data_IF_477765283790
#
_entry.id   IF_477765283790
#
_cell.length_a   1.000
_cell.length_b   1.000
_cell.length_c   1.000
_cell.angle_alpha   90.00
_cell.angle_beta   90.00
_cell.angle_gamma   90.00
#
_symmetry.space_group_name_H-M   'P 1'
#
loop_
_entity.id
_entity.type
_entity.pdbx_description
1 polymer ?
#
# COMPACT_ATOMS: atom_id res chain seq x y z
N UNK A 1 14.03 -9.32 -22.94
CA UNK A 1 13.42 -9.23 -21.49
C UNK A 1 13.90 -10.55 -20.84
N UNK A 2 14.92 -11.22 -20.02
CA UNK A 2 15.15 -12.40 -18.92
C UNK A 2 13.82 -12.47 -18.73
N UNK A 3 13.42 -13.42 -18.52
CA UNK A 3 12.64 -14.60 -17.75
C UNK A 3 13.35 -14.74 -16.19
N UNK A 4 12.91 -13.81 -15.11
CA UNK A 4 13.50 -14.45 -13.90
C UNK A 4 12.67 -15.64 -13.76
N UNK A 5 13.79 -16.53 -13.38
CA UNK A 5 12.85 -18.19 -12.71
C UNK A 5 12.86 -17.35 -11.29
N UNK A 6 11.29 -17.51 -10.75
CA UNK A 6 11.10 -17.38 -9.09
C UNK A 6 11.40 -18.77 -9.01
N UNK A 7 12.52 -18.60 -7.95
CA UNK A 7 12.60 -19.49 -7.06
C UNK A 7 11.58 -19.98 -6.03
N UNK A 8 11.60 -21.49 -5.87
CA UNK A 8 10.38 -21.99 -5.22
C UNK A 8 10.10 -21.59 -3.66
N UNK A 9 11.13 -20.90 -3.02
CA UNK A 9 10.79 -19.62 -1.98
C UNK A 9 10.14 -18.92 -2.35
N UNK A 10 10.58 -18.04 -3.23
CA UNK A 10 9.27 -16.81 -3.79
C UNK A 10 7.86 -16.96 -4.47
N UNK A 11 8.00 -18.08 -4.52
CA UNK A 11 6.56 -18.68 -5.14
C UNK A 11 5.75 -19.00 -3.86
N UNK A 12 6.20 -19.76 -2.53
CA UNK A 12 5.85 -20.31 -1.50
C UNK A 12 5.22 -18.73 -0.29
N UNK A 13 6.46 -17.91 -0.62
CA UNK A 13 6.09 -16.15 -0.08
C UNK A 13 4.82 -15.72 -0.73
N UNK A 14 4.74 -15.60 -2.16
CA UNK A 14 3.70 -15.17 -2.54
C UNK A 14 2.30 -15.70 -2.50
N UNK A 15 2.35 -17.24 -2.17
CA UNK A 15 1.12 -17.96 -1.97
C UNK A 15 1.08 -17.90 -0.29
N UNK A 16 1.34 -17.88 0.58
CA UNK A 16 1.64 -17.52 1.88
C UNK A 16 1.02 -16.03 2.06
N UNK A 17 1.10 -14.77 1.28
CA UNK A 17 0.67 -13.66 1.60
C UNK A 17 -0.73 -13.88 0.95
N UNK A 18 -0.97 -14.38 -0.43
CA UNK A 18 -2.45 -14.18 -1.05
C UNK A 18 -3.12 -14.66 0.20
N UNK A 19 -3.01 -15.87 0.64
CA UNK A 19 -3.18 -16.87 2.07
C UNK A 19 -3.78 -15.77 3.07
N UNK A 20 -2.71 -15.11 3.32
CA UNK A 20 -3.03 -14.20 4.53
C UNK A 20 -3.96 -12.90 4.46
N UNK A 21 -3.88 -12.13 3.14
CA UNK A 21 -4.86 -11.51 2.44
C UNK A 21 -6.16 -11.67 2.33
N UNK A 22 -6.61 -13.17 1.76
CA UNK A 22 -7.72 -13.42 1.58
C UNK A 22 -8.31 -14.16 2.91
N UNK A 23 -7.62 -14.28 3.82
CA UNK A 23 -7.95 -15.02 5.58
C UNK A 23 -8.56 -13.76 6.45
N UNK A 24 -7.79 -12.50 5.80
CA UNK A 24 -8.15 -10.83 6.81
C UNK A 24 -9.22 -10.44 6.06
N UNK A 25 -9.37 -10.79 4.87
CA UNK A 25 -10.25 -10.37 3.81
C UNK A 25 -11.82 -10.83 4.12
N UNK A 26 -11.68 -12.28 4.06
CA UNK A 26 -12.69 -13.06 4.52
C UNK A 26 -13.48 -12.76 5.74
N UNK A 27 -12.48 -13.03 7.06
CA UNK A 27 -12.92 -12.44 8.34
C UNK A 27 -13.11 -11.05 8.82
N UNK A 28 -12.60 -9.55 7.67
CA UNK A 28 -12.98 -8.48 7.87
C UNK A 28 -14.98 -8.60 7.71
N UNK A 29 -15.31 -9.46 6.17
CA UNK A 29 -16.56 -9.45 5.68
C UNK A 29 -17.47 -10.08 6.79
N UNK A 30 -17.18 -11.28 7.17
CA UNK A 30 -17.49 -11.99 8.52
C UNK A 30 -18.28 -11.42 9.73
N UNK A 31 -17.54 -10.71 10.13
CA UNK A 31 -17.72 -9.64 11.18
C UNK A 31 -18.15 -8.74 10.65
N UNK A 32 -18.60 -7.97 9.64
CA UNK A 32 -19.32 -6.91 9.03
C UNK A 32 -20.82 -8.10 9.19
N UNK A 33 -20.80 -8.81 8.23
CA UNK A 33 -22.24 -9.99 8.71
C UNK A 33 -23.00 -9.67 10.04
N UNK A 34 -22.03 -10.12 10.39
CA UNK A 34 -22.68 -11.24 12.12
C UNK A 34 -23.03 -9.35 12.56
N UNK A 35 -22.02 -8.17 12.53
CA UNK A 35 -22.74 -6.76 13.40
C UNK A 35 -23.68 -6.13 12.46
N UNK A 36 -23.92 -6.52 11.07
CA UNK A 36 -25.08 -6.07 10.59
C UNK A 36 -26.62 -6.57 10.74
N UNK A 37 -26.16 -8.20 11.43
CA UNK A 37 -27.11 -9.10 11.74
C UNK A 37 -27.78 -8.71 13.28
N UNK A 38 -26.73 -8.15 13.92
CA UNK A 38 -27.04 -7.68 15.61
C UNK A 38 -27.46 -6.41 15.21
N UNK A 39 -27.44 -5.62 14.48
CA UNK A 39 -27.64 -4.36 14.34
C UNK A 39 -29.27 -4.18 13.69
N UNK A 40 -29.40 -5.25 12.73
CA UNK A 40 -30.84 -5.09 11.92
C UNK A 40 -32.05 -5.76 13.05
N UNK A 41 -31.44 -6.75 13.32
CA UNK A 41 -32.42 -7.69 14.58
C UNK A 41 -32.79 -7.08 15.33
N UNK A 42 -31.83 -6.00 16.30
CA UNK A 42 -31.76 -4.91 17.13
C UNK A 42 -31.45 -5.90 18.60
N UNK A 43 -30.97 -6.99 18.51
CA UNK A 43 -29.86 -7.79 19.43
C UNK A 43 -29.59 -7.47 20.31
N UNK A 44 -28.84 -6.03 20.42
CA UNK A 44 -28.47 -5.48 21.40
C UNK A 44 -29.07 -4.84 22.41
N UNK A 45 -30.71 -4.63 22.05
CA UNK A 45 -31.87 -4.47 23.16
C UNK A 45 -32.43 -5.75 23.69
N UNK A 46 -32.32 -6.35 22.92
CA UNK A 46 -32.78 -8.01 24.20
C UNK A 46 -31.50 -8.36 25.10
N UNK A 47 -30.35 -7.56 24.87
CA UNK A 47 -29.52 -8.10 26.01
C UNK A 47 -28.98 -6.54 26.92
N UNK A 48 -29.90 -6.05 26.95
CA UNK A 48 -30.42 -4.63 27.76
C UNK A 48 -29.70 -3.21 27.25
N UNK A 49 -29.58 -3.29 26.29
CA UNK A 49 -28.83 -1.76 25.72
C UNK A 49 -29.68 -1.03 24.93
N UNK A 50 -29.56 0.15 25.47
CA UNK A 50 -30.66 1.52 24.63
C UNK A 50 -30.18 2.02 23.24
N UNK A 51 -29.07 1.44 22.95
CA UNK A 51 -28.83 2.11 21.83
C UNK A 51 -27.67 1.27 21.52
N UNK A 52 -27.41 1.16 19.60
CA UNK A 52 -26.44 0.36 18.62
C UNK A 52 -24.60 1.18 19.86
N UNK A 53 -24.72 2.66 20.08
CA UNK A 53 -23.90 3.02 20.25
C UNK A 53 -23.36 2.95 21.76
N UNK A 54 -24.05 2.74 22.53
CA UNK A 54 -24.01 1.78 24.06
C UNK A 54 -23.58 0.29 23.71
N UNK A 55 -24.32 -0.37 22.85
CA UNK A 55 -23.74 -1.85 23.14
C UNK A 55 -21.83 -1.91 22.14
N UNK A 56 -21.65 -1.27 21.47
CA UNK A 56 -20.43 -0.90 20.49
C UNK A 56 -19.42 -0.46 21.74
N UNK A 57 -19.91 0.46 22.99
CA UNK A 57 -18.90 0.65 23.84
C UNK A 57 -18.75 -0.09 25.05
N UNK A 58 -19.59 -1.18 25.17
CA UNK A 58 -19.90 -1.57 26.30
C UNK A 58 -18.48 -2.86 26.44
N UNK A 59 -18.04 -2.92 25.44
CA UNK A 59 -16.97 -4.03 25.79
C UNK A 59 -17.31 -5.17 25.06
N UNK A 60 -18.53 -5.48 24.72
CA UNK A 60 -18.96 -7.12 24.50
C UNK A 60 -18.35 -7.02 23.01
N UNK A 61 -18.13 -6.50 21.75
CA UNK A 61 -16.94 -6.45 20.98
C UNK A 61 -15.76 -5.33 21.09
N UNK A 62 -14.57 -5.79 20.23
CA UNK A 62 -13.60 -5.34 20.21
C UNK A 62 -13.64 -3.84 19.83
N UNK A 63 -14.38 -3.38 18.85
CA UNK A 63 -14.96 -2.89 17.74
C UNK A 63 -15.89 -1.30 18.43
N UNK A 64 -15.29 -0.43 18.65
CA UNK A 64 -15.86 0.68 18.49
C UNK A 64 -17.35 1.31 17.60
N UNK A 65 -18.06 1.97 18.12
CA UNK A 65 -19.03 2.15 17.01
C UNK A 65 -18.60 2.66 15.13
N UNK A 66 -17.55 3.29 15.49
CA UNK A 66 -17.23 3.63 14.22
C UNK A 66 -16.61 2.60 12.93
N UNK A 67 -15.84 1.82 14.04
CA UNK A 67 -15.34 0.38 13.06
C UNK A 67 -16.49 -0.49 12.71
N UNK A 68 -17.38 -0.87 13.74
CA UNK A 68 -18.43 -1.17 13.27
C UNK A 68 -19.16 -0.99 12.54
N UNK A 69 -19.63 0.26 12.05
CA UNK A 69 -20.52 0.71 11.10
C UNK A 69 -19.28 0.55 9.78
N UNK A 70 -18.51 0.51 9.77
CA UNK A 70 -17.40 0.46 8.61
C UNK A 70 -17.44 -1.43 8.34
N UNK A 71 -17.05 -1.90 8.92
CA UNK A 71 -17.21 -3.55 9.05
C UNK A 71 -18.71 -4.03 8.35
N UNK A 72 -19.52 -3.36 8.40
CA UNK A 72 -21.10 -3.27 7.92
C UNK A 72 -21.52 -2.91 6.78
N UNK A 73 -20.84 -1.74 6.63
CA UNK A 73 -20.89 -0.83 5.26
C UNK A 73 -20.02 -1.49 4.45
N UNK A 74 -18.84 -2.27 4.62
CA UNK A 74 -18.14 -3.05 3.68
C UNK A 74 -18.78 -4.15 3.57
N UNK A 75 -19.38 -4.94 4.06
CA UNK A 75 -19.86 -6.58 4.19
C UNK A 75 -20.96 -6.37 3.27
N UNK A 76 -21.47 -4.73 3.23
CA UNK A 76 -22.84 -4.90 2.05
C UNK A 76 -22.57 -3.64 1.02
N UNK A 77 -21.49 -3.53 0.65
CA UNK A 77 -20.51 -2.99 -0.28
C UNK A 77 -20.20 -4.22 -1.24
N UNK A 78 -19.47 -5.45 -0.76
CA UNK A 78 -18.72 -6.18 -1.20
C UNK A 78 -19.45 -6.92 -2.00
N UNK A 79 -20.77 -7.32 -2.13
CA UNK A 79 -21.24 -8.17 -2.99
C UNK A 79 -21.62 -7.57 -4.31
N UNK A 80 -22.07 -5.90 -4.31
CA UNK A 80 -22.67 -4.98 -4.65
C UNK A 80 -21.51 -4.57 -5.91
N UNK A 81 -20.21 -4.36 -5.71
CA UNK A 81 -18.95 -4.56 -6.64
C UNK A 81 -18.19 -5.41 -7.40
N UNK A 82 -18.97 -6.73 -7.64
CA UNK A 82 -18.97 -8.08 -8.44
C UNK A 82 -18.25 -8.99 -7.69
N UNK A 83 -18.21 -9.94 -8.44
CA UNK A 83 -17.62 -11.14 -7.94
C UNK A 83 -16.05 -11.42 -8.44
N UNK A 84 -15.29 -10.72 -9.23
CA UNK A 84 -14.29 -10.51 -9.12
C UNK A 84 -13.53 -9.72 -8.41
N UNK A 85 -14.10 -8.70 -7.29
CA UNK A 85 -13.62 -7.68 -6.15
C UNK A 85 -12.74 -8.38 -4.68
N UNK A 86 -13.10 -9.96 -5.22
CA UNK A 86 -12.18 -10.52 -3.73
C UNK A 86 -10.11 -10.46 -4.49
N UNK A 87 -9.91 -10.23 -5.29
CA UNK A 87 -8.74 -11.01 -5.83
C UNK A 87 -8.38 -9.29 -6.12
N UNK A 88 -9.15 -7.90 -6.18
CA UNK A 88 -8.58 -6.61 -6.43
C UNK A 88 -8.70 -5.95 -5.17
N UNK A 89 -9.33 -6.22 -3.94
CA UNK A 89 -9.81 -5.52 -2.71
C UNK A 89 -9.01 -6.04 -1.53
N UNK A 90 -8.25 -5.09 -1.16
CA UNK A 90 -8.03 -5.26 0.03
C UNK A 90 -8.89 -5.03 1.25
N UNK A 91 -8.48 -5.00 2.34
CA UNK A 91 -9.19 -4.32 3.49
C UNK A 91 -9.08 -2.98 3.67
N UNK A 92 -8.39 -1.65 3.63
CA UNK A 92 -8.16 -0.82 3.49
C UNK A 92 -8.41 -0.15 2.24
N UNK A 93 -8.68 -0.81 0.71
CA UNK A 93 -9.06 -0.29 -0.07
C UNK A 93 -10.72 -0.43 -0.09
N UNK A 94 -11.29 -1.51 0.16
CA UNK A 94 -12.82 -1.19 0.81
C UNK A 94 -13.24 -0.77 1.74
N UNK A 95 -12.37 -0.38 3.11
CA UNK A 95 -12.86 0.41 3.91
C UNK A 95 -12.73 1.93 2.95
N UNK A 96 -12.13 2.42 2.18
CA UNK A 96 -11.93 3.58 1.23
C UNK A 96 -13.10 3.71 0.56
N UNK A 97 -13.65 2.54 -0.04
CA UNK A 97 -14.18 2.55 -0.95
C UNK A 97 -16.02 2.89 -0.10
N UNK A 98 -16.13 2.86 1.10
CA UNK A 98 -17.24 2.98 1.67
C UNK A 98 -17.00 4.35 2.41
N UNK A 99 -16.44 5.65 1.91
CA UNK A 99 -16.59 6.50 2.41
C UNK A 99 -17.02 7.40 1.00
N UNK A 100 -17.51 6.67 -0.12
CA UNK A 100 -18.44 7.20 -1.14
C UNK A 100 -20.23 7.42 -0.24
N UNK A 101 -20.59 8.59 -0.87
CA UNK A 101 -21.74 8.76 -0.29
C UNK A 101 -22.50 7.91 -0.98
N UNK A 102 -22.83 7.35 -1.97
CA UNK A 102 -23.89 6.18 -2.18
C UNK A 102 -22.87 4.90 -3.01
N UNK A 103 -23.50 3.51 -2.85
CA UNK A 103 -23.23 2.59 -3.50
C UNK A 103 -22.86 2.46 -5.38
N UNK A 104 -23.04 3.56 -5.50
CA UNK A 104 -23.00 3.71 -6.89
C UNK A 104 -21.88 4.56 -7.79
N UNK A 105 -21.20 5.33 -6.67
CA UNK A 105 -20.68 6.14 -6.46
C UNK A 105 -19.30 5.35 -5.88
N UNK A 106 -19.48 4.30 -5.04
CA UNK A 106 -18.56 3.11 -4.91
C UNK A 106 -18.03 2.53 -5.65
N UNK A 107 -19.02 2.13 -6.60
CA UNK A 107 -19.45 1.42 -7.80
C UNK A 107 -18.06 2.00 -9.36
N UNK A 108 -18.76 3.24 -9.38
CA UNK A 108 -17.79 4.19 -10.33
C UNK A 108 -16.69 4.34 -9.64
N UNK A 109 -15.80 4.80 -8.48
CA UNK A 109 -14.70 4.84 -7.97
C UNK A 109 -13.79 3.43 -8.28
N UNK A 110 -14.72 2.35 -7.66
CA UNK A 110 -13.76 1.05 -7.92
C UNK A 110 -13.39 0.79 -9.38
N UNK A 111 -14.23 1.06 -10.33
CA UNK A 111 -14.60 0.93 -11.70
C UNK A 111 -13.16 1.62 -12.51
N UNK A 112 -13.41 2.89 -11.88
CA UNK A 112 -12.07 3.53 -12.31
C UNK A 112 -10.84 3.51 -11.91
N UNK A 113 -10.92 2.88 -10.51
CA UNK A 113 -9.29 2.89 -9.63
C UNK A 113 -9.16 1.40 -10.58
N UNK A 114 -9.73 0.53 -11.24
CA UNK A 114 -9.08 -0.67 -11.73
C UNK A 114 -8.74 -0.26 -13.23
N UNK A 115 -8.88 0.16 -13.88
CA UNK A 115 -9.15 0.81 -15.02
C UNK A 115 -7.63 1.39 -15.21
N UNK A 116 -7.45 2.96 -14.18
CA UNK A 116 -6.41 3.28 -14.12
C UNK A 116 -4.86 2.10 -13.66
N UNK A 117 -5.53 1.47 -12.73
CA UNK A 117 -4.52 0.01 -12.56
C UNK A 117 -3.59 -0.48 -13.41
N UNK A 118 -4.67 -1.24 -14.39
CA UNK A 118 -4.74 -1.81 -15.33
C UNK A 118 -3.62 -1.24 -16.60
N UNK A 119 -3.84 0.41 -17.33
CA UNK A 119 -3.55 0.96 -17.67
C UNK A 119 -1.80 1.09 -17.39
N UNK A 120 -1.52 1.45 -16.08
CA UNK A 120 -0.27 1.93 -15.20
C UNK A 120 0.51 0.46 -15.52
N UNK A 121 -0.14 -0.41 -15.78
CA UNK A 121 0.87 -1.72 -14.66
C UNK A 121 0.62 -1.85 -13.37
N UNK A 122 -0.20 -1.19 -12.63
CA UNK A 122 0.38 -0.68 -10.94
C UNK A 122 -1.06 -1.75 -10.28
N UNK A 123 -0.98 -2.18 -8.98
CA UNK A 123 -1.89 -2.20 -8.52
C UNK A 123 -3.12 -1.35 -8.23
N UNK A 124 -4.46 -1.64 -7.77
CA UNK A 124 -4.96 -0.89 -6.90
C UNK A 124 -4.44 -0.79 -5.17
N UNK A 125 -4.93 0.64 -5.02
CA UNK A 125 -4.59 0.70 -3.80
C UNK A 125 -5.45 1.94 -3.02
N UNK A 126 -5.52 1.48 -1.66
CA UNK A 126 -6.26 2.52 -0.92
C UNK A 126 -6.36 4.11 -1.63
N UNK A 127 -5.46 4.45 -1.62
CA UNK A 127 -4.58 5.95 -2.33
C UNK A 127 -5.57 6.45 -3.43
N UNK A 128 -4.94 5.23 -4.76
CA UNK A 128 -5.08 5.35 -5.52
C UNK A 128 -6.95 5.69 -5.56
N UNK A 129 -8.07 5.08 -4.94
CA UNK A 129 -8.80 5.00 -4.64
C UNK A 129 -9.40 5.98 -3.92
N UNK A 130 -8.97 6.74 -3.02
CA UNK A 130 -9.36 7.86 -2.38
C UNK A 130 -9.30 9.42 -3.40
N UNK A 131 -8.18 9.41 -4.24
CA UNK A 131 -7.63 9.92 -5.37
C UNK A 131 -8.24 10.31 -6.65
N UNK A 132 -8.96 8.73 -6.73
CA UNK A 132 -9.80 8.67 -7.59
C UNK A 132 -11.50 9.17 -7.33
N UNK A 133 -11.82 9.32 -5.87
CA UNK A 133 -12.66 9.72 -5.39
C UNK A 133 -13.05 10.89 -5.30
N UNK A 134 -11.50 11.80 -4.63
CA UNK A 134 -11.88 13.39 -4.53
C UNK A 134 -11.20 14.13 -5.62
N UNK A 135 -10.65 13.62 -6.65
CA UNK A 135 -10.65 14.06 -8.20
C UNK A 135 -11.59 13.93 -8.76
N UNK A 136 -12.78 14.68 -9.30
CA UNK A 136 -14.00 14.55 -9.87
C UNK A 136 -13.77 14.64 -11.33
N UNK A 137 -12.80 14.61 -11.97
CA UNK A 137 -13.40 15.04 -13.67
C UNK A 137 -11.73 14.89 -14.22
N UNK A 138 -10.77 14.78 -13.37
CA UNK A 138 -9.17 14.54 -14.17
C UNK A 138 -8.54 13.39 -14.20
N UNK A 139 -9.17 12.50 -14.70
CA UNK A 139 -8.71 11.39 -14.53
C UNK A 139 -7.14 11.16 -15.16
N UNK A 140 -6.93 11.86 -16.07
CA UNK A 140 -5.67 12.13 -17.04
C UNK A 140 -4.51 12.97 -16.15
N UNK A 141 -4.81 13.57 -15.37
CA UNK A 141 -3.95 14.71 -14.70
C UNK A 141 -3.82 13.88 -13.19
N UNK A 142 -4.67 13.37 -12.52
CA UNK A 142 -4.63 12.34 -11.62
C UNK A 142 -3.30 10.66 -11.50
N UNK A 143 -3.57 10.71 -12.79
CA UNK A 143 -2.44 9.38 -12.61
C UNK A 143 -1.40 10.10 -13.70
N UNK A 144 -0.89 11.37 -14.39
CA UNK A 144 0.12 11.45 -14.62
C UNK A 144 0.74 12.46 -13.19
N UNK A 145 -0.07 12.86 -12.26
CA UNK A 145 0.44 13.39 -11.56
C UNK A 145 0.96 12.75 -9.83
N UNK A 146 0.39 11.50 -10.12
CA UNK A 146 0.87 10.21 -9.65
C UNK A 146 1.65 9.60 -10.10
N UNK A 147 1.81 9.41 -11.16
CA UNK A 147 3.00 8.52 -11.80
C UNK A 147 4.38 9.50 -11.32
N UNK A 148 4.14 11.00 -11.87
CA UNK A 148 5.34 11.82 -11.48
C UNK A 148 5.47 12.21 -10.28
N UNK A 149 4.81 12.23 -9.06
CA UNK A 149 5.30 11.98 -7.48
C UNK A 149 5.78 10.89 -7.13
N UNK A 150 5.77 9.62 -8.01
CA UNK A 150 6.08 8.60 -7.01
C UNK A 150 7.55 8.16 -8.06
N UNK A 151 7.60 8.99 -9.14
CA UNK A 151 9.00 8.97 -9.89
C UNK A 151 9.63 10.01 -9.04
N UNK A 152 9.35 11.07 -9.16
CA UNK A 152 10.10 11.65 -8.14
C UNK A 152 9.96 11.70 -6.89
N UNK A 153 9.30 10.97 -6.16
CA UNK A 153 9.78 10.57 -4.71
C UNK A 153 10.89 9.04 -4.24
N UNK A 154 10.48 8.27 -5.40
CA UNK A 154 11.70 7.13 -5.52
C UNK A 154 13.02 8.12 -5.80
N UNK A 155 13.08 8.71 -7.26
CA UNK A 155 14.32 9.40 -7.61
C UNK A 155 14.73 10.40 -6.52
N UNK A 156 14.27 11.23 -5.86
CA UNK A 156 14.31 11.75 -4.72
C UNK A 156 15.27 11.38 -3.37
N UNK A 157 14.49 10.08 -3.08
CA UNK A 157 14.90 9.11 -2.00
C UNK A 157 16.19 8.41 -2.36
N UNK A 158 16.26 8.35 -3.34
CA UNK A 158 17.88 7.40 -3.84
C UNK A 158 19.29 8.70 -3.99
N UNK A 159 18.69 10.03 -4.37
CA UNK A 159 19.95 10.47 -4.76
C UNK A 159 19.68 11.23 -3.10
N UNK A 160 19.27 11.30 -2.54
CA UNK A 160 19.20 11.56 -0.73
C UNK A 160 20.60 10.42 -0.13
N UNK A 161 19.85 9.19 -0.82
CA UNK A 161 20.52 8.41 -0.04
C UNK A 161 21.99 7.86 -0.30
N UNK A 162 22.05 8.73 -1.75
CA UNK A 162 23.44 8.59 -2.68
C UNK A 162 24.47 10.12 -1.86
N UNK A 163 23.76 10.85 -1.77
CA UNK A 163 24.44 12.22 -1.01
C UNK A 163 24.69 11.26 0.63
N UNK A 164 23.96 10.97 1.22
CA UNK A 164 24.51 10.71 2.50
C UNK A 164 25.98 9.62 2.42
N UNK A 165 25.68 8.57 1.94
CA UNK A 165 26.57 7.78 1.56
C UNK A 165 28.11 8.38 0.88
N UNK A 166 27.61 9.36 -0.11
CA UNK A 166 28.81 10.13 -0.60
C UNK A 166 29.55 11.27 0.10
N UNK A 167 28.85 11.99 1.32
CA UNK A 167 28.76 12.88 2.65
C UNK A 167 30.35 11.54 3.48
N UNK A 168 29.60 10.72 3.60
CA UNK A 168 30.11 9.55 4.50
C UNK A 168 31.52 8.69 4.50
N UNK A 169 31.49 8.55 2.89
CA UNK A 169 32.43 8.53 2.14
C UNK A 169 33.61 9.57 2.75
N UNK A 170 33.45 10.54 2.07
CA UNK A 170 34.46 11.32 1.93
C UNK A 170 35.15 11.84 3.42
N UNK A 171 34.30 11.94 4.60
CA UNK A 171 34.90 11.90 5.64
C UNK A 171 35.41 11.18 6.52
N UNK A 172 35.57 9.43 5.77
CA UNK A 172 36.12 8.24 5.97
C UNK A 172 37.47 8.37 5.46
N UNK A 173 37.25 9.19 4.29
CA UNK A 173 38.67 9.45 3.53
C UNK A 173 39.68 10.35 3.71
N UNK A 174 38.78 11.50 4.64
CA UNK A 174 39.58 12.83 5.38
C UNK A 174 39.83 11.76 6.65
N UNK A 175 39.79 11.16 7.72
CA UNK A 175 40.06 10.36 8.49
C UNK A 175 41.21 9.71 8.30
N UNK A 176 41.77 9.11 7.22
CA UNK A 176 42.85 8.28 6.83
C UNK A 176 43.61 9.19 6.78
N UNK A 177 45.03 8.98 7.52
CA UNK A 177 46.31 9.37 7.91
C UNK A 177 47.12 8.79 6.44
N UNK A 178 48.37 9.93 5.74
CA UNK A 178 48.66 9.27 5.07
C UNK A 178 49.80 8.58 5.09
N UNK A 179 50.01 7.63 6.60
CA UNK A 179 50.61 6.22 6.69
C UNK A 179 49.67 5.41 6.64
N UNK A 180 48.43 5.62 6.62
CA UNK A 180 47.62 4.37 6.54
C UNK A 180 47.17 4.20 4.82
N UNK A 181 47.43 5.53 3.92
CA UNK A 181 47.01 4.73 2.57
C UNK A 181 48.61 4.35 2.12
N UNK A 182 49.47 4.25 2.63
CA UNK A 182 50.46 3.38 2.20
C UNK A 182 50.02 2.07 2.83
N UNK A 183 49.59 1.83 3.77
CA UNK A 183 49.43 -0.07 3.75
C UNK A 183 48.12 -0.07 3.04
N UNK A 184 47.13 0.54 2.60
CA UNK A 184 46.06 -0.19 1.76
C UNK A 184 46.14 -0.91 0.61
N UNK A 185 45.92 -2.36 0.68
CA UNK A 185 46.14 -3.19 -0.73
C UNK A 185 45.95 -2.22 -1.97
N UNK A 186 46.98 -2.76 -3.12
CA UNK A 186 46.43 -2.09 -4.12
C UNK A 186 45.35 -2.54 -4.87
N UNK A 187 44.81 -3.47 -4.40
CA UNK A 187 43.88 -4.21 -5.24
C UNK A 187 42.46 -3.48 -4.88
N UNK A 188 42.37 -2.97 -3.59
CA UNK A 188 41.27 -2.00 -3.04
C UNK A 188 41.36 -0.73 -3.63
N UNK A 189 42.17 -0.16 -4.02
CA UNK A 189 42.84 1.11 -4.99
C UNK A 189 42.42 0.95 -6.03
N UNK A 190 42.52 -0.07 -6.20
CA UNK A 190 42.05 -0.22 -8.04
C UNK A 190 40.98 -0.38 -7.84
N UNK A 191 39.88 -1.10 -7.28
CA UNK A 191 38.68 -1.17 -7.06
C UNK A 191 38.04 0.35 -6.83
N UNK A 192 38.53 1.46 -5.95
CA UNK A 192 37.56 2.50 -5.66
C UNK A 192 37.55 3.12 -6.99
N UNK A 193 38.63 3.22 -7.69
CA UNK A 193 39.05 3.64 -8.79
C UNK A 193 38.67 3.61 -9.71
N UNK A 194 38.25 2.33 -10.40
CA UNK A 194 37.32 2.04 -10.99
C UNK A 194 35.93 2.55 -10.73
N UNK A 195 35.15 2.58 -9.66
CA UNK A 195 34.08 2.50 -9.19
C UNK A 195 33.85 3.99 -9.44
N UNK A 196 34.78 4.98 -8.90
CA UNK A 196 34.59 6.42 -8.89
C UNK A 196 34.38 7.26 -10.32
N UNK A 197 35.17 5.94 -11.34
CA UNK A 197 35.42 6.52 -12.73
C UNK A 197 34.08 6.13 -12.95
N UNK A 198 33.37 4.98 -12.76
CA UNK A 198 31.58 4.65 -13.11
C UNK A 198 30.82 5.20 -12.59
N UNK A 199 30.78 5.92 -11.37
CA UNK A 199 30.20 6.69 -11.00
C UNK A 199 30.36 8.40 -12.08
N UNK A 200 31.35 8.22 -11.82
CA UNK A 200 31.98 9.90 -13.11
C UNK A 200 31.23 10.06 -13.92
N UNK A 201 31.35 8.66 -15.28
CA UNK A 201 30.85 8.63 -15.96
C UNK A 201 28.90 8.22 -16.65
N UNK A 202 28.90 7.92 -15.12
CA UNK A 202 27.20 8.13 -15.22
C UNK A 202 26.56 9.52 -14.70
N UNK A 203 27.14 9.69 -13.73
CA UNK A 203 26.89 11.57 -13.92
C UNK A 203 27.31 12.44 -14.98
N UNK A 204 28.14 12.01 -16.15
CA UNK A 204 28.28 12.66 -16.92
C UNK A 204 26.79 12.14 -18.53
N UNK A 205 26.32 11.46 -18.54
CA UNK A 205 25.55 10.92 -19.47
C UNK A 205 24.32 11.42 -19.23
#
# INVERSE_FOLDING_TARGET
MAVIEKTKGVEKLERLETEINTEAFEAFYHIGQKLLEIKRSELYREAGFKSWSQYCASGRIEHNKAMADRYIRASELRPKLGTNSIHYWKVAELVELCKCETDNDAKRVAKKAIAIAEKTGQRVTARLIAEVRDGDDETGRAVKKHKEQLAAASLDTHLDKLSDLLVDWRRSLEAIDSKQWESVPQRILTRVRREAEHLTSFLKG
#
